data_IF_615922939063
#
_entry.id   IF_615922939063
#
_cell.length_a   1.000
_cell.length_b   1.000
_cell.length_c   1.000
_cell.angle_alpha   90.00
_cell.angle_beta   90.00
_cell.angle_gamma   90.00
#
_symmetry.space_group_name_H-M   'P 1'
#
loop_
_entity.id
_entity.type
_entity.pdbx_description
1 polymer ?
#
# COMPACT_ATOMS: atom_id res chain seq x y z
N UNK A 1 13.49 -11.87 -1.36
CA UNK A 1 11.95 -10.95 -1.37
C UNK A 1 11.20 -12.35 -1.90
N UNK A 2 9.78 -12.14 -0.92
CA UNK A 2 9.39 -13.84 -0.95
C UNK A 2 7.81 -13.40 -1.84
N UNK A 3 7.42 -13.72 -3.04
CA UNK A 3 5.59 -13.28 -3.14
C UNK A 3 4.68 -13.71 -2.06
N UNK A 4 3.87 -13.05 -2.49
CA UNK A 4 2.49 -12.97 -1.15
C UNK A 4 1.98 -14.58 -0.97
N UNK A 5 1.99 -15.20 -1.63
CA UNK A 5 1.44 -16.47 -2.26
C UNK A 5 2.01 -17.52 -1.43
N UNK A 6 3.53 -17.61 -0.77
CA UNK A 6 4.28 -18.61 -0.32
C UNK A 6 4.46 -17.97 0.81
N UNK A 7 4.85 -17.26 1.44
CA UNK A 7 5.01 -17.30 3.09
C UNK A 7 3.58 -17.50 4.22
N UNK A 8 4.13 -17.98 5.09
CA UNK A 8 2.85 -18.41 6.40
C UNK A 8 2.06 -17.67 7.06
N UNK A 9 2.46 -16.27 7.37
CA UNK A 9 2.14 -15.68 7.80
C UNK A 9 1.90 -14.24 6.73
N UNK A 10 0.89 -13.32 6.60
CA UNK A 10 0.84 -12.08 6.04
C UNK A 10 1.40 -10.91 7.02
N UNK A 11 1.39 -10.23 6.65
CA UNK A 11 1.93 -8.53 7.23
C UNK A 11 0.70 -8.16 8.13
N UNK A 12 0.76 -7.47 9.03
CA UNK A 12 -0.83 -7.21 10.01
C UNK A 12 -0.17 -6.09 10.32
N UNK A 13 -1.95 -5.32 9.38
CA UNK A 13 -1.97 -3.97 9.58
C UNK A 13 -2.08 -3.66 11.01
N UNK A 14 -1.81 -2.52 11.76
CA UNK A 14 -2.16 -1.72 13.05
C UNK A 14 -3.84 -2.19 13.41
N UNK A 15 -4.28 -2.68 14.46
CA UNK A 15 -5.00 -2.61 14.69
C UNK A 15 -6.18 -4.04 14.17
N UNK A 16 -5.51 -4.81 13.49
CA UNK A 16 -5.73 -5.89 12.73
C UNK A 16 -5.32 -7.72 13.25
N UNK A 17 -4.56 -7.16 14.53
CA UNK A 17 -3.99 -7.71 15.54
C UNK A 17 -4.76 -8.67 15.66
N UNK A 18 -5.76 -8.98 15.96
CA UNK A 18 -7.16 -9.51 16.80
C UNK A 18 -8.08 -10.14 16.23
N UNK A 19 -8.03 -9.91 14.82
CA UNK A 19 -9.06 -10.57 14.17
C UNK A 19 -8.26 -11.71 13.79
N UNK A 20 -9.10 -12.98 13.58
CA UNK A 20 -8.87 -14.30 13.10
C UNK A 20 -7.99 -14.22 12.12
N UNK A 21 -7.07 -15.40 11.92
CA UNK A 21 -5.68 -15.43 11.02
C UNK A 21 -6.67 -15.19 9.47
N UNK A 22 -8.09 -16.29 9.41
CA UNK A 22 -8.62 -16.37 8.04
C UNK A 22 -8.89 -15.04 7.40
N UNK A 23 -9.03 -13.61 8.37
CA UNK A 23 -9.41 -12.67 8.86
C UNK A 23 -8.52 -11.45 7.94
N UNK A 24 -7.02 -11.93 8.15
CA UNK A 24 -6.53 -10.85 8.13
C UNK A 24 -6.05 -9.95 6.85
N UNK A 25 -5.81 -11.02 5.84
CA UNK A 25 -5.92 -10.04 4.42
C UNK A 25 -7.80 -9.01 4.21
N UNK A 26 -8.24 -9.29 4.37
CA UNK A 26 -9.71 -8.64 4.23
C UNK A 26 -9.37 -7.33 5.47
N UNK A 27 -8.58 -7.12 6.51
CA UNK A 27 -8.78 -6.40 7.43
C UNK A 27 -7.52 -5.75 7.21
N UNK A 28 -6.46 -5.96 6.33
CA UNK A 28 -5.08 -5.67 5.32
C UNK A 28 -5.89 -4.29 4.91
N UNK A 29 -6.70 -5.14 3.53
CA UNK A 29 -7.55 -4.24 2.46
C UNK A 29 -7.88 -3.05 3.04
N UNK A 30 -9.20 -3.10 3.83
CA UNK A 30 -10.11 -2.51 4.50
C UNK A 30 -8.85 -1.19 5.16
N UNK A 31 -8.03 -1.62 6.01
CA UNK A 31 -7.36 -0.54 6.49
C UNK A 31 -6.56 0.39 5.37
N UNK A 32 -5.94 -0.20 4.34
CA UNK A 32 -5.61 0.21 3.46
C UNK A 32 -6.31 1.23 2.98
N UNK A 33 -7.19 0.52 2.27
CA UNK A 33 -8.15 1.56 1.48
C UNK A 33 -8.97 3.26 2.25
N UNK A 34 -9.10 2.83 3.46
CA UNK A 34 -9.13 3.57 4.50
C UNK A 34 -8.21 4.86 4.70
N UNK A 35 -6.90 3.79 4.53
CA UNK A 35 -5.52 5.48 4.33
C UNK A 35 -5.53 5.73 3.32
N UNK A 36 -5.44 5.05 2.52
CA UNK A 36 -5.91 5.92 0.67
C UNK A 36 -7.05 6.97 0.90
N UNK A 37 -8.07 6.85 1.26
CA UNK A 37 -9.10 7.97 1.42
C UNK A 37 -8.91 8.85 2.47
N UNK A 38 -8.82 8.35 3.05
CA UNK A 38 -8.28 9.95 4.48
C UNK A 38 -6.84 10.40 4.17
N UNK A 39 -5.72 10.06 2.87
CA UNK A 39 -4.85 10.89 2.93
C UNK A 39 -4.65 11.63 1.21
N UNK A 40 -5.82 11.20 1.00
CA UNK A 40 -6.08 11.09 -0.51
C UNK A 40 -5.85 12.45 -0.95
N UNK A 41 -5.26 13.05 -1.72
CA UNK A 41 -5.02 15.15 -2.31
C UNK A 41 -5.26 14.93 -3.61
N UNK A 42 -6.06 15.14 -4.16
CA UNK A 42 -5.98 15.34 -5.79
C UNK A 42 -4.84 16.53 -6.33
N UNK A 43 -3.78 15.85 -6.97
CA UNK A 43 -2.79 17.14 -7.17
C UNK A 43 -3.54 18.71 -8.26
N UNK A 44 -3.31 19.87 -7.31
CA UNK A 44 -4.32 21.12 -8.16
C UNK A 44 -3.61 21.19 -9.10
N UNK A 45 -2.34 20.80 -9.96
CA UNK A 45 -2.09 21.21 -11.43
C UNK A 45 -2.89 20.20 -12.36
N UNK A 46 -3.09 19.18 -11.80
CA UNK A 46 -4.18 17.36 -12.44
C UNK A 46 -5.11 18.19 -12.61
N UNK A 47 -5.70 18.76 -11.47
CA UNK A 47 -7.06 19.21 -11.93
C UNK A 47 -7.25 20.63 -12.95
N UNK A 48 -6.36 21.58 -12.86
CA UNK A 48 -6.69 22.09 -13.70
C UNK A 48 -6.17 21.92 -15.07
N UNK A 49 -5.46 20.99 -15.52
CA UNK A 49 -5.48 20.30 -16.65
C UNK A 49 -5.84 18.97 -17.18
N UNK A 50 -6.94 18.92 -16.31
CA UNK A 50 -7.84 17.46 -16.70
C UNK A 50 -7.37 16.32 -16.60
N UNK A 51 -6.43 15.99 -15.85
CA UNK A 51 -5.26 14.73 -15.69
C UNK A 51 -6.06 13.39 -15.02
N UNK A 52 -6.45 12.58 -15.17
CA UNK A 52 -6.84 11.64 -14.61
C UNK A 52 -6.21 10.27 -14.93
N UNK A 53 -6.05 9.25 -14.28
CA UNK A 53 -6.50 8.25 -14.50
C UNK A 53 -5.70 7.11 -12.97
N UNK A 54 -4.99 6.02 -13.41
CA UNK A 54 -4.73 5.11 -12.25
C UNK A 54 -2.90 4.85 -12.17
N UNK A 55 -2.64 4.98 -10.93
CA UNK A 55 -1.40 4.60 -10.46
C UNK A 55 -0.86 3.41 -9.61
N UNK A 56 -0.22 2.26 -10.39
CA UNK A 56 0.19 1.40 -9.33
C UNK A 56 1.44 1.66 -8.54
N UNK A 57 1.72 1.36 -7.31
CA UNK A 57 2.32 1.22 -6.58
C UNK A 57 2.56 0.29 -5.83
N UNK A 58 4.18 0.21 -6.07
CA UNK A 58 4.79 -1.08 -5.84
C UNK A 58 5.30 -0.81 -4.97
N UNK A 59 5.67 -1.86 -3.43
CA UNK A 59 6.31 -1.16 -2.50
C UNK A 59 6.75 -2.42 -1.94
N UNK A 60 7.57 -2.58 -0.59
CA UNK A 60 8.13 -3.90 0.21
C UNK A 60 7.59 -3.30 1.60
N UNK A 61 7.02 -4.66 2.56
CA UNK A 61 6.81 -4.37 4.12
C UNK A 61 7.89 -5.25 4.15
N UNK A 62 9.05 -4.61 4.60
CA UNK A 62 10.20 -5.17 5.26
C UNK A 62 10.39 -6.18 6.41
N UNK A 63 11.50 -6.62 6.74
CA UNK A 63 11.40 -7.25 7.77
C UNK A 63 11.13 -6.84 9.32
N UNK A 64 11.30 -5.49 9.31
CA UNK A 64 10.50 -4.54 10.29
C UNK A 64 9.56 -4.18 10.44
N UNK A 65 8.98 -4.56 9.60
CA UNK A 65 7.23 -3.75 9.16
C UNK A 65 7.18 -2.38 8.76
N UNK A 66 8.53 -1.80 8.06
CA UNK A 66 8.29 -0.53 7.26
C UNK A 66 7.85 -0.33 5.71
N UNK A 67 7.72 1.04 5.55
CA UNK A 67 7.29 0.52 4.01
C UNK A 67 8.72 1.17 3.47
N UNK A 68 9.45 0.07 2.30
CA UNK A 68 10.42 0.60 1.59
C UNK A 68 10.48 0.10 0.32
N UNK A 69 11.03 0.44 -0.95
CA UNK A 69 11.53 0.27 -2.58
C UNK A 69 10.11 0.60 -2.89
N UNK A 70 9.34 1.99 -2.70
CA UNK A 70 8.45 2.75 -2.93
C UNK A 70 8.61 3.06 -4.63
N UNK A 71 7.51 2.17 -5.32
CA UNK A 71 7.87 2.43 -7.14
C UNK A 71 6.43 2.59 -7.67
N UNK A 72 6.55 3.28 -8.63
CA UNK A 72 5.11 4.24 -8.90
C UNK A 72 5.08 4.20 -10.45
N UNK A 73 4.00 3.77 -11.13
CA UNK A 73 4.03 3.41 -12.74
C UNK A 73 2.42 4.22 -12.92
N UNK A 74 2.31 5.12 -13.66
CA UNK A 74 1.25 5.99 -13.88
C UNK A 74 1.23 6.53 -14.76
N UNK A 75 0.19 7.79 -15.89
CA UNK A 75 0.00 8.66 -16.98
C UNK A 75 0.62 9.87 -16.64
N UNK A 76 1.18 10.53 -15.41
CA UNK A 76 1.38 11.57 -15.06
C UNK A 76 2.25 11.29 -13.82
N UNK A 77 3.56 12.33 -13.57
CA UNK A 77 4.15 12.23 -12.67
C UNK A 77 3.63 12.70 -11.45
N UNK A 78 2.99 13.52 -11.36
CA UNK A 78 2.31 14.91 -10.72
C UNK A 78 1.50 13.65 -9.62
N UNK A 79 0.67 12.77 -10.87
CA UNK A 79 -0.38 11.41 -9.60
C UNK A 79 0.64 10.66 -9.16
N UNK A 80 2.03 10.38 -9.80
CA UNK A 80 2.60 9.53 -9.42
C UNK A 80 3.18 9.95 -7.84
N UNK A 81 3.61 10.96 -8.12
CA UNK A 81 4.10 11.69 -6.94
C UNK A 81 3.06 11.50 -5.73
N UNK A 82 2.31 12.11 -5.86
CA UNK A 82 0.87 11.92 -5.27
C UNK A 82 0.73 10.64 -4.42
N UNK A 83 0.80 9.29 -5.21
CA UNK A 83 0.47 7.99 -4.72
C UNK A 83 1.51 7.89 -4.46
N UNK A 84 2.87 8.15 -4.16
CA UNK A 84 3.56 7.79 -3.25
C UNK A 84 4.05 8.47 -1.86
N UNK A 85 3.22 9.54 -1.87
CA UNK A 85 2.86 10.08 -0.55
C UNK A 85 2.01 9.73 0.20
N UNK A 86 1.21 9.06 -0.44
CA UNK A 86 0.22 8.46 0.06
C UNK A 86 0.40 7.26 1.14
N UNK A 87 1.52 5.97 -0.11
CA UNK A 87 1.47 4.68 0.16
C UNK A 87 2.95 5.14 1.57
N UNK A 88 4.00 6.51 1.07
CA UNK A 88 4.97 6.16 2.18
C UNK A 88 4.32 7.35 3.40
N UNK A 89 3.28 7.54 3.87
CA UNK A 89 2.68 7.53 4.98
C UNK A 89 1.61 6.45 6.16
N UNK A 90 1.79 5.31 5.48
CA UNK A 90 1.48 3.95 5.62
C UNK A 90 2.25 3.88 7.26
N UNK A 91 1.64 3.12 8.51
CA UNK A 91 2.14 3.25 9.46
C UNK A 91 3.01 1.85 9.57
N UNK A 92 3.79 1.55 10.45
CA UNK A 92 4.69 0.46 10.25
C UNK A 92 3.50 -0.71 10.08
N UNK A 93 4.00 -1.92 10.04
CA UNK A 93 2.96 -2.73 9.76
C UNK A 93 3.98 -4.24 10.87
N UNK A 94 3.35 -5.29 11.05
CA UNK A 94 3.94 -6.48 11.86
C UNK A 94 4.43 -6.84 10.49
N UNK A 95 5.64 -7.28 10.43
CA UNK A 95 5.99 -8.22 9.31
C UNK A 95 5.13 -9.76 8.65
N UNK A 96 5.51 -9.55 7.73
CA UNK A 96 5.16 -11.46 7.33
C UNK A 96 6.15 -12.07 7.42
N UNK A 97 6.01 -13.54 8.20
CA UNK A 97 6.84 -14.44 8.24
C UNK A 97 6.76 -15.92 7.41
N UNK A 98 7.77 -16.20 7.40
CA UNK A 98 7.81 -17.79 7.34
C UNK A 98 9.00 -18.36 7.92
N UNK A 99 8.18 -19.85 8.37
CA UNK A 99 8.60 -20.55 9.18
C UNK A 99 9.48 -19.83 10.24
N UNK A 100 8.20 -18.54 11.17
CA UNK A 100 8.26 -18.00 12.32
C UNK A 100 9.52 -16.75 11.76
N UNK A 101 10.28 -16.69 10.96
CA UNK A 101 11.24 -15.48 10.83
C UNK A 101 10.55 -14.39 9.97
N UNK A 102 10.59 -13.54 10.26
CA UNK A 102 10.39 -12.32 9.85
C UNK A 102 10.81 -12.04 7.82
N UNK A 103 9.96 -12.04 6.58
CA UNK A 103 10.77 -11.88 5.63
C UNK A 103 9.79 -10.45 5.03
N UNK A 104 10.38 -10.58 3.73
CA UNK A 104 10.31 -9.12 2.93
C UNK A 104 9.01 -9.29 1.81
N UNK A 105 8.28 -8.43 2.45
CA UNK A 105 6.85 -9.00 1.26
C UNK A 105 6.69 -7.61 0.49
N UNK A 106 6.44 -7.96 -1.00
CA UNK A 106 5.90 -7.36 -2.06
C UNK A 106 4.53 -6.77 -1.69
N UNK A 107 4.29 -5.77 -2.76
CA UNK A 107 2.81 -5.53 -2.26
C UNK A 107 2.36 -4.93 -3.91
N UNK A 108 0.90 -4.72 -4.69
CA UNK A 108 1.34 -3.79 -5.09
C UNK A 108 -0.08 -3.27 -5.30
N UNK A 109 -0.82 -2.21 -5.45
CA UNK A 109 -1.96 -1.61 -5.21
C UNK A 109 -2.01 -0.42 -6.41
N UNK A 110 -2.98 -0.64 -6.54
CA UNK A 110 -3.92 0.97 -7.48
C UNK A 110 -4.44 2.18 -7.04
N UNK A 111 -4.51 3.14 -7.35
CA UNK A 111 -4.81 4.57 -6.64
C UNK A 111 -5.64 4.91 -7.61
N UNK A 112 -6.60 5.29 -7.83
CA UNK A 112 -7.49 6.11 -9.02
C UNK A 112 -7.50 7.15 -9.23
N UNK A 113 -7.24 8.05 -9.92
CA UNK A 113 -7.69 9.65 -9.75
C UNK A 113 -8.87 9.44 -10.98
N UNK A 114 -9.95 10.01 -10.47
CA UNK A 114 -10.68 10.87 -11.08
C UNK A 114 -11.28 11.97 -11.02
N UNK A 115 -11.49 12.50 -12.02
CA UNK A 115 -12.21 14.23 -11.65
C UNK A 115 -14.07 13.53 -11.70
N UNK A 116 -14.06 14.84 -11.50
CA UNK A 116 -15.74 14.74 -11.23
C UNK A 116 -16.66 15.76 -11.87
#
# INVERSE_FOLDING_TARGET
VLPSAVFEDSPIFPCCERVFKSKTRVCFQEKINMHIRKNFRYPEIAQEMGIQGRVYVNFIISKDGSITNIRMRGPDKNLEKEAARIIGRLPNMTPGKQRGRPVRVPFSIPITFRLQ
#
